data_IF_453740976477
#
_entry.id   IF_453740976477
#
_cell.length_a   1.000
_cell.length_b   1.000
_cell.length_c   1.000
_cell.angle_alpha   90.00
_cell.angle_beta   90.00
_cell.angle_gamma   90.00
#
_symmetry.space_group_name_H-M   'P 1'
#
loop_
_entity.id
_entity.type
_entity.pdbx_description
1 polymer ?
#
# COMPACT_ATOMS: atom_id res chain seq x y z
N UNK A 1 -5.05 -17.65 6.30
CA UNK A 1 -5.62 -18.03 5.09
C UNK A 1 -5.94 -19.49 4.41
N UNK A 2 -6.97 -20.56 4.55
CA UNK A 2 -6.95 -21.57 4.48
C UNK A 2 -6.73 -22.06 3.01
N UNK A 3 -6.89 -21.17 2.22
CA UNK A 3 -7.20 -21.65 0.67
C UNK A 3 -5.32 -20.85 -0.09
N UNK A 4 -5.54 -21.42 -1.28
CA UNK A 4 -4.44 -20.80 -1.84
C UNK A 4 -4.67 -19.44 -2.51
N UNK A 5 -5.63 -19.02 -2.75
CA UNK A 5 -6.42 -18.20 -3.58
C UNK A 5 -6.19 -16.65 -2.06
N UNK A 6 -6.72 -17.27 -1.32
CA UNK A 6 -6.51 -16.12 0.10
C UNK A 6 -4.71 -15.93 0.68
N UNK A 7 -4.19 -17.19 0.36
CA UNK A 7 -2.46 -16.75 0.75
C UNK A 7 -2.30 -15.74 -0.21
N UNK A 8 -2.80 -16.05 -1.94
CA UNK A 8 -1.82 -15.03 -2.77
C UNK A 8 -2.46 -13.59 -2.76
N UNK A 9 -4.03 -13.67 -1.77
CA UNK A 9 -4.42 -12.06 -1.73
C UNK A 9 -3.16 -11.38 -0.86
N UNK A 10 -3.19 -12.46 0.21
CA UNK A 10 -1.85 -11.82 1.84
C UNK A 10 -0.18 -11.35 0.65
N UNK A 11 -0.14 -11.69 -0.20
CA UNK A 11 1.54 -11.70 -0.71
C UNK A 11 0.85 -11.02 -1.89
N UNK A 12 -0.32 -10.37 -2.24
CA UNK A 12 -0.48 -9.34 -3.36
C UNK A 12 -0.50 -8.01 -2.50
N UNK A 13 -1.01 -7.65 -1.42
CA UNK A 13 -0.88 -6.60 -0.39
C UNK A 13 0.66 -6.02 -0.65
N UNK A 14 0.10 -4.60 -1.26
CA UNK A 14 1.22 -3.86 -1.12
C UNK A 14 2.74 -4.64 -1.83
N UNK A 15 2.00 -5.22 -3.09
CA UNK A 15 2.98 -6.19 -3.89
C UNK A 15 4.36 -6.87 -3.06
N UNK A 16 3.86 -7.41 -1.80
CA UNK A 16 4.56 -8.37 -0.97
C UNK A 16 5.58 -9.38 -1.87
N UNK A 17 4.89 -10.04 -2.77
CA UNK A 17 5.35 -10.87 -3.59
C UNK A 17 6.33 -10.80 -4.40
N UNK A 18 6.67 -9.50 -4.86
CA UNK A 18 7.95 -9.05 -5.88
C UNK A 18 9.37 -9.27 -5.12
N UNK A 19 9.33 -9.67 -3.35
CA UNK A 19 10.35 -9.93 -2.76
C UNK A 19 11.41 -11.00 -3.34
N UNK A 20 10.13 -11.89 -3.78
CA UNK A 20 10.57 -13.27 -3.91
C UNK A 20 10.89 -13.23 -5.82
N UNK A 21 10.25 -12.49 -6.62
CA UNK A 21 10.66 -12.03 -8.08
C UNK A 21 12.46 -11.16 -8.18
N UNK A 22 12.56 -10.51 -7.04
CA UNK A 22 13.44 -9.49 -7.64
C UNK A 22 14.87 -10.26 -6.75
N UNK A 23 16.16 -10.75 -7.90
CA UNK A 23 16.84 -10.95 -6.93
C UNK A 23 17.58 -10.16 -6.17
N UNK A 24 17.97 -9.45 -6.19
CA UNK A 24 18.32 -8.16 -4.79
C UNK A 24 17.77 -8.28 -3.25
N UNK A 25 16.37 -8.79 -3.06
CA UNK A 25 14.96 -8.97 -2.11
C UNK A 25 14.79 -10.63 -2.00
N UNK A 26 15.20 -11.40 -3.16
CA UNK A 26 14.91 -12.77 -2.28
C UNK A 26 15.00 -13.30 -1.31
N UNK A 27 16.49 -13.22 -1.15
CA UNK A 27 17.33 -13.53 0.12
C UNK A 27 16.69 -13.41 1.51
N UNK A 28 16.22 -11.72 1.14
CA UNK A 28 15.50 -10.53 2.70
C UNK A 28 13.86 -11.27 2.73
N UNK A 29 13.00 -11.69 1.20
CA UNK A 29 11.96 -11.95 1.53
C UNK A 29 11.91 -13.28 1.95
N UNK A 30 12.89 -14.23 1.45
CA UNK A 30 12.91 -16.05 2.41
C UNK A 30 12.93 -15.64 3.90
N UNK A 31 14.17 -14.86 4.33
CA UNK A 31 14.02 -14.63 5.50
C UNK A 31 13.13 -13.99 6.70
N UNK A 32 12.30 -13.00 6.03
CA UNK A 32 11.85 -12.26 6.49
C UNK A 32 10.32 -13.56 6.44
N UNK A 33 10.09 -13.98 5.68
CA UNK A 33 8.67 -14.65 5.43
C UNK A 33 8.84 -15.89 6.41
N UNK A 34 10.00 -16.46 6.03
CA UNK A 34 10.35 -18.40 6.27
C UNK A 34 10.77 -18.05 7.69
N UNK A 35 12.05 -17.39 8.14
CA UNK A 35 12.59 -17.98 9.63
C UNK A 35 12.22 -16.55 10.34
N UNK A 36 11.67 -15.51 10.16
CA UNK A 36 10.97 -14.47 11.04
C UNK A 36 9.28 -14.50 11.47
N UNK A 37 8.82 -14.84 10.03
CA UNK A 37 7.12 -14.48 10.79
C UNK A 37 5.98 -15.95 10.30
N UNK A 38 7.05 -17.21 10.10
CA UNK A 38 7.00 -18.15 10.27
C UNK A 38 5.99 -19.14 9.12
N UNK A 39 6.11 -18.32 8.11
CA UNK A 39 4.67 -18.13 7.10
C UNK A 39 5.81 -18.99 5.87
N UNK A 40 6.34 -20.18 6.32
CA UNK A 40 6.79 -20.95 4.71
C UNK A 40 6.07 -21.29 4.24
N UNK A 41 4.64 -21.53 4.20
CA UNK A 41 3.94 -21.98 3.17
C UNK A 41 3.32 -20.90 1.76
N UNK A 42 3.67 -19.77 2.35
CA UNK A 42 3.61 -18.01 1.52
C UNK A 42 4.78 -18.41 0.79
N UNK A 43 5.91 -19.07 1.22
CA UNK A 43 6.86 -18.74 0.17
C UNK A 43 6.93 -19.54 -0.51
N UNK A 44 6.51 -21.30 -0.36
CA UNK A 44 6.37 -22.21 -1.48
C UNK A 44 5.21 -21.64 -2.63
N UNK A 45 3.96 -21.09 -2.24
CA UNK A 45 3.14 -20.21 -2.78
C UNK A 45 3.81 -19.59 -3.98
N UNK A 46 4.85 -18.76 -3.63
CA UNK A 46 5.57 -17.92 -4.78
C UNK A 46 6.41 -18.79 -5.65
N UNK A 47 7.08 -20.01 -5.29
CA UNK A 47 7.58 -21.15 -6.55
C UNK A 47 6.61 -21.47 -6.89
N UNK A 48 5.58 -21.60 -6.57
CA UNK A 48 4.31 -22.43 -7.42
C UNK A 48 3.81 -21.33 -8.92
N UNK A 49 3.57 -19.71 -8.28
CA UNK A 49 2.74 -19.24 -8.97
C UNK A 49 3.73 -18.06 -10.30
N UNK A 50 3.47 -17.32 -10.76
CA UNK A 50 3.90 -16.60 -11.81
C UNK A 50 3.70 -14.85 -11.06
N UNK A 51 4.23 -14.28 -11.43
CA UNK A 51 4.09 -12.58 -11.37
C UNK A 51 3.10 -12.07 -12.13
N UNK A 52 2.59 -13.01 -13.20
CA UNK A 52 0.90 -12.75 -13.40
C UNK A 52 0.10 -12.89 -12.75
N UNK A 53 0.34 -14.24 -12.12
CA UNK A 53 -0.56 -15.35 -11.48
C UNK A 53 -1.10 -13.70 -10.34
N UNK A 54 -0.15 -12.73 -9.35
CA UNK A 54 -0.24 -12.47 -8.72
C UNK A 54 -1.00 -10.84 -9.38
N UNK A 55 -0.77 -10.59 -10.39
CA UNK A 55 -1.17 -9.49 -11.00
C UNK A 55 -2.49 -9.77 -10.93
N UNK A 56 -3.32 -11.08 -11.56
CA UNK A 56 -4.64 -10.97 -11.86
C UNK A 56 -5.27 -11.27 -10.52
N UNK A 57 -4.95 -11.24 -9.39
CA UNK A 57 -5.07 -11.47 -8.03
C UNK A 57 -5.75 -9.82 -7.86
N UNK A 58 -4.47 -8.93 -7.77
CA UNK A 58 -4.77 -7.43 -7.86
C UNK A 58 -5.82 -7.11 -8.64
N UNK A 59 -5.47 -7.26 -9.85
CA UNK A 59 -7.19 -7.10 -11.05
C UNK A 59 -8.16 -7.27 -10.05
N UNK A 60 -8.19 -8.60 -9.98
CA UNK A 60 -9.11 -9.65 -9.73
C UNK A 60 -10.22 -8.66 -8.14
N UNK A 61 -9.58 -8.98 -7.43
CA UNK A 61 -9.90 -7.78 -6.25
C UNK A 61 -9.80 -6.74 -6.31
N UNK A 62 -9.28 -5.61 -7.22
CA UNK A 62 -9.20 -4.32 -7.07
C UNK A 62 -8.17 -3.98 -5.53
N UNK A 63 -7.13 -4.56 -5.61
CA UNK A 63 -6.56 -4.65 -4.36
C UNK A 63 -5.54 -3.37 -4.03
N UNK A 64 -5.05 -2.93 -5.18
CA UNK A 64 -4.56 -1.48 -5.33
C UNK A 64 -5.55 0.01 -5.64
N UNK A 65 -7.29 -0.17 -5.19
CA UNK A 65 -8.06 0.50 -5.15
C UNK A 65 -7.71 1.28 -4.16
N UNK A 66 -8.16 3.14 -4.67
CA UNK A 66 -8.03 3.62 -3.31
C UNK A 66 -9.47 3.60 -2.48
N UNK A 67 -9.11 4.24 -1.00
CA UNK A 67 -10.34 4.63 -0.33
C UNK A 67 -10.32 6.25 -0.30
N UNK A 68 -11.32 6.23 -0.12
CA UNK A 68 -11.31 7.86 -0.20
C UNK A 68 -13.01 8.43 0.33
N UNK A 69 -12.69 10.01 0.83
CA UNK A 69 -14.09 10.61 1.20
C UNK A 69 -14.55 11.03 0.30
N UNK A 70 -16.24 10.79 0.27
CA UNK A 70 -16.94 11.77 -0.37
C UNK A 70 -18.30 11.67 0.31
N UNK A 71 -19.04 13.71 0.79
CA UNK A 71 -19.88 13.69 1.58
C UNK A 71 -20.15 12.72 2.52
N UNK A 72 -19.51 12.81 3.51
CA UNK A 72 -19.25 12.93 4.85
C UNK A 72 -18.76 11.05 4.87
N UNK A 73 -19.30 10.60 3.94
CA UNK A 73 -18.19 8.89 4.19
C UNK A 73 -16.75 8.79 3.23
N UNK A 74 -16.88 7.37 3.73
CA UNK A 74 -15.84 6.77 3.09
C UNK A 74 -16.34 5.33 1.62
N UNK A 75 -15.71 5.45 1.15
CA UNK A 75 -15.78 4.57 -0.50
C UNK A 75 -14.53 3.84 -0.97
N UNK A 76 -15.00 2.93 -1.34
CA UNK A 76 -13.98 2.25 -2.14
C UNK A 76 -14.35 1.60 -3.43
N UNK A 77 -13.69 0.99 -4.20
CA UNK A 77 -13.78 0.30 -5.31
C UNK A 77 -13.27 -0.95 -5.13
N UNK A 78 -12.46 -1.06 -3.84
CA UNK A 78 -11.87 -2.48 -3.74
C UNK A 78 -13.18 -3.60 -3.61
N UNK A 79 -13.20 -4.89 -3.63
CA UNK A 79 -14.02 -5.79 -3.78
C UNK A 79 -13.93 -6.85 -2.09
N UNK A 80 -14.96 -5.53 -1.55
CA UNK A 80 -14.72 -6.14 0.58
C UNK A 80 -15.32 -7.11 0.42
N UNK A 81 -16.58 -7.72 -0.38
CA UNK A 81 -17.46 -8.69 -0.17
C UNK A 81 -16.77 -9.50 -0.43
N UNK A 82 -16.19 -9.93 -1.52
CA UNK A 82 -15.49 -10.92 -2.08
C UNK A 82 -14.10 -11.36 -1.18
N UNK A 83 -13.34 -10.32 -0.77
CA UNK A 83 -12.38 -10.74 0.12
C UNK A 83 -13.00 -11.41 1.67
N UNK A 84 -14.05 -10.87 1.56
CA UNK A 84 -14.67 -11.45 3.17
C UNK A 84 -14.76 -13.05 2.82
N UNK A 85 -15.25 -13.40 1.53
CA UNK A 85 -15.70 -14.78 1.22
C UNK A 85 -14.87 -15.52 1.36
N UNK A 86 -13.40 -15.03 1.05
CA UNK A 86 -12.11 -15.55 0.89
C UNK A 86 -11.45 -15.48 1.58
N UNK A 87 -11.31 -14.81 2.59
CA UNK A 87 -10.15 -14.75 3.61
C UNK A 87 -11.21 -15.04 4.90
N UNK A 88 -12.79 -15.00 4.83
CA UNK A 88 -13.51 -15.82 6.10
C UNK A 88 -13.09 -14.39 7.11
N UNK A 89 -12.52 -13.26 6.67
CA UNK A 89 -12.34 -12.01 7.89
C UNK A 89 -13.48 -10.79 7.33
N UNK A 90 -13.88 -10.19 8.35
CA UNK A 90 -15.35 -8.87 8.32
C UNK A 90 -14.16 -7.82 8.06
N UNK A 91 -14.88 -7.45 6.39
CA UNK A 91 -14.54 -6.29 5.83
C UNK A 91 -15.56 -5.44 5.57
N UNK A 92 -15.59 -4.25 6.24
CA UNK A 92 -16.52 -3.27 6.48
C UNK A 92 -16.17 -2.32 6.13
N UNK A 93 -17.18 -1.34 5.74
CA UNK A 93 -16.53 0.16 5.51
C UNK A 93 -17.65 0.99 6.67
N UNK A 94 -16.76 1.76 7.25
CA UNK A 94 -17.61 2.43 8.80
C UNK A 94 -18.43 3.32 7.84
N UNK A 95 -19.49 3.02 9.02
CA UNK A 95 -20.89 3.40 8.74
C UNK A 95 -20.71 5.29 9.41
N UNK A 96 -20.00 5.51 10.13
CA UNK A 96 -19.89 6.66 10.79
C UNK A 96 -19.85 8.00 10.13
N UNK A 97 -19.84 9.10 10.03
CA UNK A 97 -19.99 10.53 9.23
C UNK A 97 -18.79 10.75 9.48
N UNK A 98 -18.12 11.43 8.51
CA UNK A 98 -16.65 12.22 8.86
C UNK A 98 -16.92 13.70 8.20
N UNK A 99 -15.98 14.39 9.21
CA UNK A 99 -16.06 15.94 8.64
C UNK A 99 -14.61 16.29 8.04
N UNK A 100 -14.28 16.84 7.19
CA UNK A 100 -12.85 17.16 6.89
C UNK A 100 -12.44 17.82 7.56
N UNK A 101 -10.99 17.77 8.14
CA UNK A 101 -11.11 19.00 9.49
C UNK A 101 -9.83 19.72 8.60
N UNK A 102 -8.32 18.83 7.94
CA UNK A 102 -7.64 19.72 7.19
C UNK A 102 -7.49 18.79 5.96
N UNK A 103 -6.79 19.67 4.65
CA UNK A 103 -6.49 19.00 3.76
C UNK A 103 -4.92 18.93 3.54
N UNK A 104 -4.21 18.33 2.70
CA UNK A 104 -2.63 18.67 2.69
C UNK A 104 -2.79 18.58 0.67
N UNK A 105 -2.02 19.36 0.39
CA UNK A 105 -1.15 19.15 -0.71
C UNK A 105 -0.06 17.91 -0.46
N UNK A 106 0.06 17.28 -1.92
CA UNK A 106 1.45 16.43 -1.90
C UNK A 106 2.41 16.91 -2.65
N UNK A 107 3.53 16.97 -2.38
CA UNK A 107 5.05 17.53 -3.73
C UNK A 107 6.01 16.39 -3.58
N UNK A 108 6.37 16.24 -4.70
CA UNK A 108 7.41 14.93 -4.96
C UNK A 108 8.18 15.85 -6.05
N UNK A 109 9.75 16.07 -5.46
CA UNK A 109 10.44 16.21 -6.03
C UNK A 109 11.96 16.25 -5.56
N UNK A 110 13.06 15.68 -6.51
CA UNK A 110 14.51 15.16 -6.29
C UNK A 110 15.06 16.06 -5.50
N UNK A 111 15.71 15.11 -4.96
CA UNK A 111 16.64 15.96 -4.07
C UNK A 111 18.32 16.83 -4.79
N UNK A 112 18.33 17.71 -4.84
CA UNK A 112 19.37 18.32 -5.45
C UNK A 112 20.60 18.46 -4.69
N UNK A 113 20.87 19.67 -3.73
CA UNK A 113 21.47 20.34 -2.91
C UNK A 113 21.24 20.26 -1.66
N UNK A 114 19.68 20.16 -1.47
CA UNK A 114 19.05 20.26 -0.31
C UNK A 114 19.37 19.01 0.57
N UNK A 115 19.84 19.38 2.09
CA UNK A 115 20.60 18.50 3.23
C UNK A 115 19.74 18.57 4.18
N UNK A 116 18.82 19.13 4.41
CA UNK A 116 17.51 19.70 5.51
C UNK A 116 16.17 20.09 5.44
N UNK A 117 15.55 19.41 6.15
CA UNK A 117 13.96 19.27 5.62
C UNK A 117 13.05 21.31 5.36
N UNK A 118 14.01 21.71 5.69
CA UNK A 118 13.71 23.29 5.87
C UNK A 118 14.35 23.97 4.39
N UNK A 119 14.98 23.57 4.32
CA UNK A 119 15.82 23.92 2.32
C UNK A 119 15.35 23.25 1.68
N UNK A 120 13.79 22.56 1.62
CA UNK A 120 13.07 21.85 1.01
C UNK A 120 11.82 22.34 0.60
N UNK A 121 11.07 22.58 1.62
CA UNK A 121 9.92 23.80 2.55
C UNK A 121 9.50 23.83 3.99
N UNK A 122 9.44 25.22 3.99
CA UNK A 122 9.35 25.35 5.44
C UNK A 122 7.86 25.08 6.32
N UNK A 123 7.09 24.71 5.30
CA UNK A 123 5.80 24.26 5.82
C UNK A 123 5.51 22.35 5.97
N UNK A 124 6.67 21.90 5.53
CA UNK A 124 6.36 20.33 5.62
C UNK A 124 5.62 19.32 7.12
N UNK A 125 4.54 18.95 6.98
CA UNK A 125 3.53 18.42 7.82
C UNK A 125 3.94 16.95 7.92
N UNK A 126 4.76 16.10 6.97
CA UNK A 126 5.11 15.00 6.65
C UNK A 126 6.13 14.81 5.54
N UNK A 127 6.88 14.20 5.58
CA UNK A 127 8.38 13.83 4.88
C UNK A 127 8.79 12.22 4.64
N UNK A 128 8.66 11.76 3.32
CA UNK A 128 9.10 10.05 3.27
C UNK A 128 10.50 10.63 2.24
N UNK A 129 11.49 10.27 2.48
CA UNK A 129 12.49 9.44 1.14
C UNK A 129 11.71 8.25 0.53
N UNK A 130 12.13 8.85 -0.82
CA UNK A 130 11.27 7.81 -1.76
C UNK A 130 12.31 7.23 -3.04
N UNK A 131 11.91 6.37 -3.60
CA UNK A 131 13.53 5.67 -4.63
C UNK A 131 14.84 5.98 -3.74
N UNK A 132 15.62 6.42 -4.94
CA UNK A 132 17.04 7.02 -4.43
C UNK A 132 17.34 8.15 -4.22
N UNK A 133 16.85 9.25 -4.42
CA UNK A 133 17.13 10.71 -5.03
C UNK A 133 15.74 11.58 -4.49
N UNK A 134 14.45 11.04 -4.46
CA UNK A 134 13.34 11.93 -3.93
C UNK A 134 12.62 12.00 -2.78
N UNK A 135 12.07 13.31 -2.82
CA UNK A 135 11.04 13.19 -1.30
C UNK A 135 9.75 13.26 -1.71
N UNK A 136 9.03 12.92 -0.93
CA UNK A 136 7.48 13.04 -1.19
C UNK A 136 7.05 13.38 0.82
N UNK A 137 6.35 15.02 0.16
CA UNK A 137 5.70 15.42 1.39
C UNK A 137 4.74 16.30 1.20
N UNK A 138 3.75 16.51 2.16
CA UNK A 138 3.07 16.76 2.52
C UNK A 138 2.54 18.89 3.37
N UNK A 139 2.01 19.50 2.67
CA UNK A 139 1.70 20.18 3.24
C UNK A 139 0.47 21.20 3.58
N UNK A 140 0.00 21.61 4.24
CA UNK A 140 -1.02 22.17 4.55
C UNK A 140 -1.80 22.87 2.99
N UNK A 141 -2.74 21.91 2.31
CA UNK A 141 -2.87 23.13 1.64
C UNK A 141 -3.74 24.65 2.05
N UNK A 142 -3.00 25.56 1.12
CA UNK A 142 -3.93 27.10 1.72
C UNK A 142 -5.56 27.31 1.04
N UNK A 143 -5.87 27.64 1.60
CA UNK A 143 -7.69 27.59 1.06
C UNK A 143 -7.14 28.90 0.33
N UNK A 144 -7.34 28.89 -1.03
CA UNK A 144 -7.77 29.96 -2.03
C UNK A 144 -8.61 31.21 -1.04
N UNK A 145 -8.75 32.40 -0.95
CA UNK A 145 -9.24 33.49 -0.58
C UNK A 145 -9.62 33.75 -1.97
N UNK A 146 -10.72 33.05 -2.16
CA UNK A 146 -11.93 33.68 -3.61
C UNK A 146 -12.42 35.05 -2.67
#
# INVERSE_FOLDING_TARGET
PATEEGKMILLAIDAGYKGFYNPDFHAIHKHYLVDVLEFEELYYLCQKYSIDDFINIIIKYNLNGKIWFNNGGLQTNIKLKELQEVLGLPFFMPKNKFTKIKEFEYITKPISNEKTKEELDSNIFSLALTRKNYVNYSKLKQEDRT
#
